data_IF_158981273018
#
_entry.id   IF_158981273018
#
_cell.length_a   1.000
_cell.length_b   1.000
_cell.length_c   1.000
_cell.angle_alpha   90.00
_cell.angle_beta   90.00
_cell.angle_gamma   90.00
#
_symmetry.space_group_name_H-M   'P 1'
#
loop_
_entity.id
_entity.type
_entity.pdbx_description
1 polymer ?
#
# COMPACT_ATOMS: atom_id res chain seq x y z
N UNK A 1 -16.25 8.60 21.58
CA UNK A 1 -17.17 7.37 20.19
C UNK A 1 -17.10 8.43 19.34
N UNK A 2 -16.17 8.14 18.24
CA UNK A 2 -16.08 9.02 16.47
C UNK A 2 -17.97 8.30 16.17
N UNK A 3 -18.12 9.28 15.42
CA UNK A 3 -19.75 9.44 15.07
C UNK A 3 -19.80 8.84 13.82
N UNK A 4 -20.70 7.22 14.02
CA UNK A 4 -21.09 6.35 12.74
C UNK A 4 -21.39 6.99 11.64
N UNK A 5 -20.90 6.98 10.49
CA UNK A 5 -20.99 7.08 9.05
C UNK A 5 -21.18 6.10 8.33
N UNK A 6 -22.08 5.92 7.45
CA UNK A 6 -21.87 4.78 6.70
C UNK A 6 -20.72 3.51 5.94
N UNK A 7 -19.72 4.65 6.04
CA UNK A 7 -18.39 3.77 5.55
C UNK A 7 -17.39 3.38 7.28
N UNK A 8 -18.15 3.33 8.07
CA UNK A 8 -17.74 2.79 9.59
C UNK A 8 -16.63 1.22 9.28
N UNK A 9 -15.60 0.82 8.69
CA UNK A 9 -15.26 -0.12 8.24
C UNK A 9 -13.40 -0.43 8.87
N UNK A 10 -13.40 -2.09 9.35
CA UNK A 10 -11.96 -2.29 9.30
C UNK A 10 -11.34 -3.09 8.51
N UNK A 11 -10.33 -3.06 8.06
CA UNK A 11 -9.91 -3.85 6.63
C UNK A 11 -8.40 -4.46 7.27
N UNK A 12 -7.77 -5.11 7.07
CA UNK A 12 -6.44 -5.51 7.35
C UNK A 12 -5.27 -5.36 6.30
N UNK A 13 -4.00 -4.99 6.36
CA UNK A 13 -2.87 -5.46 5.45
C UNK A 13 -1.82 -5.81 6.14
N UNK A 14 -0.54 -6.15 5.48
CA UNK A 14 0.06 -6.99 5.64
C UNK A 14 2.06 -6.60 4.90
N UNK A 15 2.63 -7.20 5.91
CA UNK A 15 3.98 -6.51 5.20
C UNK A 15 4.47 -7.71 4.30
N UNK A 16 4.36 -7.91 2.77
CA UNK A 16 4.55 -8.96 2.08
C UNK A 16 5.87 -8.94 1.95
N UNK A 17 6.15 -10.31 2.16
CA UNK A 17 7.23 -11.65 1.73
C UNK A 17 7.72 -12.08 0.42
N UNK A 18 8.74 -11.25 -0.16
CA UNK A 18 9.16 -12.05 -1.45
C UNK A 18 10.57 -12.32 -1.52
N UNK A 19 10.75 -13.18 -2.28
CA UNK A 19 11.94 -13.92 -2.59
C UNK A 19 12.67 -12.84 -3.72
N UNK A 20 14.33 -13.28 -3.60
CA UNK A 20 14.54 -12.03 -4.15
C UNK A 20 16.40 -12.53 -4.75
N UNK A 21 17.11 -11.32 -5.11
CA UNK A 21 18.42 -11.46 -5.39
C UNK A 21 18.85 -10.05 -6.04
N UNK A 22 19.85 -9.86 -5.43
CA UNK A 22 20.53 -8.94 -5.97
C UNK A 22 21.07 -8.56 -7.08
N UNK A 23 21.19 -9.66 -7.69
CA UNK A 23 21.66 -9.58 -9.70
C UNK A 23 20.66 -10.26 -10.44
N UNK A 24 20.39 -9.73 -11.07
CA UNK A 24 19.25 -10.24 -12.06
C UNK A 24 19.56 -11.45 -13.11
N UNK A 25 19.25 -12.85 -12.53
CA UNK A 25 19.34 -13.98 -13.02
C UNK A 25 17.84 -14.34 -12.90
N UNK A 26 17.39 -15.43 -13.70
CA UNK A 26 16.53 -16.59 -13.54
C UNK A 26 16.32 -17.27 -12.13
N UNK A 27 14.75 -17.63 -11.57
CA UNK A 27 14.10 -16.80 -11.97
C UNK A 27 13.82 -15.36 -11.28
N UNK A 28 14.78 -14.99 -10.33
CA UNK A 28 14.74 -13.09 -10.02
C UNK A 28 14.75 -12.10 -11.11
N UNK A 29 13.75 -11.77 -12.27
CA UNK A 29 14.29 -11.26 -13.03
C UNK A 29 13.30 -9.88 -13.17
N UNK A 30 12.52 -9.80 -12.26
CA UNK A 30 11.79 -8.14 -11.53
C UNK A 30 12.20 -7.70 -11.01
N UNK A 31 12.66 -6.52 -11.32
CA UNK A 31 13.33 -5.49 -10.85
C UNK A 31 12.40 -4.21 -9.38
N UNK A 32 12.57 -4.58 -8.71
CA UNK A 32 12.25 -3.43 -7.43
C UNK A 32 13.06 -2.11 -7.71
N UNK A 33 12.83 -0.99 -8.17
CA UNK A 33 13.31 -0.05 -8.45
C UNK A 33 12.59 1.01 -7.43
N UNK A 34 14.70 2.25 -7.15
CA UNK A 34 14.33 2.78 -6.37
C UNK A 34 13.27 4.25 -7.45
N UNK A 35 12.83 5.28 -6.25
CA UNK A 35 13.04 6.51 -8.06
C UNK A 35 13.75 7.04 -8.88
N UNK A 36 13.00 7.31 -9.72
CA UNK A 36 14.25 7.44 -11.08
C UNK A 36 14.50 9.24 -10.42
N UNK A 37 15.76 9.02 -11.89
CA UNK A 37 16.60 10.41 -11.30
C UNK A 37 15.89 11.86 -11.76
N UNK A 38 15.00 10.96 -12.78
CA UNK A 38 14.44 12.24 -13.69
C UNK A 38 12.96 12.77 -13.37
N UNK A 39 12.53 11.60 -12.60
CA UNK A 39 11.18 11.90 -12.23
C UNK A 39 11.04 12.96 -10.67
N UNK A 40 10.47 13.87 -11.41
CA UNK A 40 9.97 15.57 -11.01
C UNK A 40 8.87 15.37 -10.08
N UNK A 41 8.79 15.96 -8.74
CA UNK A 41 7.88 16.43 -8.12
C UNK A 41 7.46 17.05 -7.96
N UNK A 42 6.37 18.23 -8.38
CA UNK A 42 5.40 19.19 -8.52
C UNK A 42 4.76 19.50 -7.67
N UNK A 43 4.77 20.46 -6.63
CA UNK A 43 4.18 20.99 -5.64
C UNK A 43 4.11 22.45 -5.74
N UNK A 44 2.53 22.86 -7.23
CA UNK A 44 1.93 24.20 -6.98
C UNK A 44 0.59 24.93 -6.40
N UNK A 45 0.83 24.13 -4.94
CA UNK A 45 -0.33 24.19 -3.99
C UNK A 45 -0.03 25.46 -3.68
N UNK A 46 0.57 26.56 -3.26
CA UNK A 46 1.09 27.49 -3.37
C UNK A 46 -0.07 28.88 -3.99
N UNK A 47 0.35 28.27 -5.39
CA UNK A 47 -0.35 29.12 -6.62
C UNK A 47 -2.08 28.71 -6.80
N UNK A 48 -2.06 27.02 -7.47
CA UNK A 48 -3.11 26.36 -7.82
C UNK A 48 -3.36 25.63 -6.23
N UNK A 49 -4.58 25.99 -5.36
CA UNK A 49 -4.75 24.85 -3.91
C UNK A 49 -5.74 23.89 -4.36
N UNK A 50 -5.94 23.61 -5.50
CA UNK A 50 -6.76 22.42 -6.32
C UNK A 50 -5.52 21.52 -6.17
N UNK A 51 -4.51 21.80 -6.39
CA UNK A 51 -3.41 20.83 -7.09
C UNK A 51 -2.93 20.14 -5.66
N UNK A 52 -3.20 20.62 -4.58
CA UNK A 52 -2.96 19.60 -3.01
C UNK A 52 -3.69 18.61 -3.26
N UNK A 53 -4.62 18.28 -3.63
CA UNK A 53 -5.13 16.73 -3.27
C UNK A 53 -4.65 15.79 -4.56
N UNK A 54 -3.65 16.41 -5.71
CA UNK A 54 -2.55 15.35 -6.49
C UNK A 54 -1.62 15.42 -6.36
N UNK A 55 -1.29 14.21 -6.55
CA UNK A 55 0.32 13.69 -5.77
C UNK A 55 0.86 13.87 -7.63
N UNK A 56 0.78 14.97 -8.03
CA UNK A 56 1.59 15.08 -9.26
C UNK A 56 2.89 15.04 -9.68
N UNK A 57 3.23 14.19 -10.48
CA UNK A 57 4.56 13.68 -11.22
C UNK A 57 4.82 13.82 -12.47
N UNK A 58 5.78 14.60 -12.99
CA UNK A 58 6.50 14.18 -13.75
C UNK A 58 7.85 14.02 -14.71
N UNK A 59 8.41 14.21 -16.13
CA UNK A 59 9.21 14.39 -16.48
C UNK A 59 9.84 15.42 -17.35
N UNK A 60 10.85 15.85 -17.19
CA UNK A 60 11.53 16.92 -18.61
C UNK A 60 11.85 16.58 -19.57
N UNK A 61 11.07 17.21 -21.04
CA UNK A 61 11.43 16.90 -22.21
C UNK A 61 11.65 18.26 -22.64
N UNK A 62 12.87 18.77 -22.60
CA UNK A 62 12.95 19.47 -22.79
C UNK A 62 12.83 20.55 -21.92
N UNK A 63 12.32 21.96 -22.59
CA UNK A 63 11.84 22.84 -21.61
C UNK A 63 10.21 22.17 -21.34
N UNK A 64 9.75 21.14 -21.45
CA UNK A 64 7.89 20.76 -21.08
C UNK A 64 7.85 19.78 -19.90
N UNK A 65 7.84 19.87 -18.90
CA UNK A 65 7.01 18.96 -17.91
C UNK A 65 6.26 18.16 -18.16
N UNK A 66 6.06 16.54 -18.81
CA UNK A 66 5.14 15.82 -19.29
C UNK A 66 4.92 14.68 -17.61
N UNK A 67 3.87 14.30 -18.13
CA UNK A 67 3.39 12.67 -17.23
C UNK A 67 4.57 11.90 -17.23
N UNK A 68 4.71 11.77 -15.98
CA UNK A 68 5.91 10.51 -15.73
C UNK A 68 5.31 9.38 -16.41
N UNK A 69 6.07 8.02 -16.65
CA UNK A 69 5.51 6.74 -17.51
C UNK A 69 4.46 5.85 -16.30
N UNK A 70 3.34 5.14 -17.12
CA UNK A 70 2.49 4.62 -16.50
C UNK A 70 3.18 2.87 -16.58
N UNK A 71 2.42 2.43 -15.60
CA UNK A 71 3.22 1.18 -15.04
C UNK A 71 3.50 0.14 -16.37
N UNK A 72 2.56 0.28 -17.70
CA UNK A 72 2.63 -0.68 -19.03
C UNK A 72 3.61 0.34 -19.71
N UNK A 73 4.11 1.41 -19.45
CA UNK A 73 5.30 1.43 -20.29
C UNK A 73 6.56 1.59 -20.06
N UNK A 74 7.11 1.20 -18.71
CA UNK A 74 7.79 0.96 -18.39
C UNK A 74 8.82 -0.47 -18.93
N UNK A 75 8.46 -1.59 -19.28
CA UNK A 75 9.20 -2.38 -20.07
C UNK A 75 9.60 -2.06 -21.47
N UNK A 76 8.80 -1.20 -21.98
CA UNK A 76 9.04 -0.28 -23.18
C UNK A 76 10.01 0.77 -22.96
N UNK A 77 10.49 1.23 -22.34
CA UNK A 77 11.28 2.51 -21.89
C UNK A 77 12.60 2.33 -20.62
N UNK A 78 13.77 2.30 -20.85
CA UNK A 78 14.70 2.00 -20.05
C UNK A 78 14.56 2.82 -19.21
N UNK A 79 14.08 2.70 -17.77
CA UNK A 79 13.68 3.69 -16.70
C UNK A 79 14.72 3.90 -16.28
N UNK A 80 15.16 5.53 -15.82
CA UNK A 80 16.46 5.79 -15.24
C UNK A 80 16.39 5.81 -13.35
N UNK A 81 16.44 4.28 -13.06
CA UNK A 81 16.20 4.18 -12.13
C UNK A 81 16.93 3.21 -11.95
N UNK A 82 17.75 3.01 -10.66
CA UNK A 82 18.58 2.01 -9.76
C UNK A 82 17.45 0.90 -9.47
N UNK A 83 18.00 -0.09 -9.46
CA UNK A 83 17.32 -1.67 -9.21
C UNK A 83 17.75 -1.96 -7.65
N UNK A 84 17.15 -2.16 -6.92
CA UNK A 84 17.35 -2.32 -5.04
C UNK A 84 18.08 -3.97 -5.11
N UNK A 85 16.86 -4.77 -5.72
CA UNK A 85 17.12 -6.17 -5.84
C UNK A 85 15.72 -6.52 -6.70
N UNK A 86 15.92 -8.17 -6.89
CA UNK A 86 15.02 -8.38 -8.52
C UNK A 86 14.64 -9.35 -7.64
N UNK A 87 13.26 -9.74 -8.01
CA UNK A 87 12.27 -10.82 -7.36
C UNK A 87 11.67 -11.46 -8.66
N UNK A 88 11.12 -12.96 -8.46
CA UNK A 88 10.80 -14.01 -9.04
C UNK A 88 9.28 -13.79 -9.13
N UNK A 89 8.55 -12.98 -9.01
CA UNK A 89 7.12 -12.78 -9.18
C UNK A 89 6.85 -11.32 -9.61
N UNK A 90 6.26 -11.02 -10.71
CA UNK A 90 5.48 -9.85 -10.93
C UNK A 90 4.42 -9.59 -10.34
N UNK A 91 3.59 -10.99 -9.68
CA UNK A 91 2.56 -10.98 -9.27
C UNK A 91 2.27 -10.35 -7.39
N UNK A 92 3.79 -10.81 -7.11
CA UNK A 92 3.91 -10.43 -5.42
C UNK A 92 5.00 -8.91 -5.75
N UNK A 93 5.31 -8.52 -6.66
CA UNK A 93 6.05 -7.37 -6.94
C UNK A 93 4.76 -6.31 -6.95
N UNK A 94 3.79 -6.29 -7.69
CA UNK A 94 2.56 -5.57 -7.61
C UNK A 94 1.73 -5.53 -6.03
N UNK A 95 1.66 -6.90 -5.51
CA UNK A 95 1.09 -6.72 -3.99
C UNK A 95 2.15 -5.40 -3.26
N UNK A 96 3.38 -6.04 -3.48
CA UNK A 96 4.39 -5.27 -2.83
C UNK A 96 4.04 -3.51 -2.97
N UNK A 97 3.76 -2.99 -4.51
CA UNK A 97 3.65 -1.87 -4.17
C UNK A 97 1.91 -1.58 -3.93
N UNK A 98 1.57 -2.57 -3.92
CA UNK A 98 -0.41 -2.02 -3.18
C UNK A 98 -0.37 -1.82 -1.65
N UNK A 99 1.14 -2.65 -1.03
CA UNK A 99 0.96 -2.80 0.66
C UNK A 99 2.28 -1.49 0.48
N UNK A 100 2.87 -1.04 -0.18
CA UNK A 100 3.96 0.54 -0.24
C UNK A 100 5.06 0.10 0.26
N UNK A 101 5.16 -1.51 1.37
CA UNK A 101 6.50 -1.74 2.45
C UNK A 101 6.48 -3.44 2.42
N UNK A 102 7.39 -3.75 2.27
CA UNK A 102 7.56 -5.49 2.09
C UNK A 102 9.20 -6.03 2.87
N UNK A 103 9.25 -7.23 2.45
CA UNK A 103 10.68 -7.79 2.65
C UNK A 103 11.02 -8.60 1.99
N UNK A 104 12.18 -8.55 1.59
CA UNK A 104 12.80 -9.21 0.10
C UNK A 104 14.15 -10.48 0.87
N UNK A 105 13.54 -11.52 1.09
CA UNK A 105 14.65 -12.54 2.00
C UNK A 105 15.14 -13.14 0.29
N UNK A 106 16.68 -12.82 0.96
CA UNK A 106 17.95 -13.07 -0.52
C UNK A 106 17.59 -14.87 -0.31
N UNK A 107 18.67 -14.96 -2.11
CA UNK A 107 19.44 -15.69 -1.44
C UNK A 107 20.06 -16.86 -0.62
N UNK A 108 20.83 -15.78 -0.05
CA UNK A 108 22.17 -16.05 1.15
C UNK A 108 21.57 -16.24 2.29
N UNK A 109 19.88 -15.93 2.66
CA UNK A 109 19.10 -15.96 3.46
C UNK A 109 18.98 -14.15 4.28
N UNK A 110 19.63 -13.47 3.82
CA UNK A 110 19.62 -12.19 4.38
C UNK A 110 18.21 -11.73 3.95
N UNK A 111 17.58 -10.49 4.40
CA UNK A 111 16.55 -9.92 4.14
C UNK A 111 16.93 -8.41 4.46
N UNK A 112 16.32 -7.91 2.76
CA UNK A 112 16.30 -6.50 3.05
C UNK A 112 14.98 -5.94 3.12
N UNK A 113 14.49 -5.36 3.27
CA UNK A 113 13.74 -4.18 3.85
C UNK A 113 13.33 -3.14 2.82
N UNK A 114 12.00 -3.10 2.40
CA UNK A 114 11.53 -2.07 1.19
C UNK A 114 10.42 -1.59 1.85
N UNK A 115 10.27 0.04 1.65
CA UNK A 115 9.17 0.70 1.84
C UNK A 115 9.52 1.80 0.98
N UNK A 116 7.74 2.48 1.16
CA UNK A 116 7.51 3.43 -0.04
C UNK A 116 8.65 4.77 -0.50
N UNK A 117 9.02 5.09 -0.95
CA UNK A 117 10.03 6.61 -1.57
C UNK A 117 8.96 7.15 -2.09
N UNK A 118 8.32 7.15 -3.44
CA UNK A 118 7.74 7.58 -4.60
C UNK A 118 6.85 7.05 -5.47
N UNK A 119 6.00 7.70 -5.94
CA UNK A 119 5.21 6.95 -6.93
C UNK A 119 5.59 7.90 -8.40
N UNK A 120 4.76 7.40 -9.88
CA UNK A 120 4.72 7.86 -10.92
C UNK A 120 3.66 9.02 -11.26
N UNK A 121 2.70 9.33 -10.27
CA UNK A 121 1.72 10.01 -9.81
C UNK A 121 0.43 9.74 -10.72
N UNK A 122 0.11 8.77 -11.26
CA UNK A 122 -0.59 8.20 -11.73
C UNK A 122 -1.72 7.64 -10.51
N UNK A 123 -3.25 7.89 -10.45
CA UNK A 123 -4.28 7.57 -9.40
C UNK A 123 -4.65 6.09 -9.47
N UNK A 124 -4.57 5.59 -8.39
CA UNK A 124 -4.59 3.58 -8.41
C UNK A 124 -6.28 3.34 -8.79
N UNK A 125 -5.85 2.55 -9.72
CA UNK A 125 -7.32 1.88 -10.38
C UNK A 125 -7.38 0.22 -9.90
N UNK A 126 -8.25 -0.35 -9.45
CA UNK A 126 -8.49 -1.21 -8.42
C UNK A 126 -8.80 -2.81 -9.38
N UNK A 127 -7.42 -3.41 -9.45
CA UNK A 127 -7.63 -4.36 -10.48
C UNK A 127 -8.61 -5.36 -10.37
N UNK A 128 -9.17 -5.98 -9.13
CA UNK A 128 -10.37 -6.44 -8.18
C UNK A 128 -11.65 -6.00 -9.40
N UNK A 129 -12.01 -4.47 -8.97
CA UNK A 129 -13.35 -4.10 -9.61
C UNK A 129 -13.10 -4.73 -11.25
N UNK A 130 -12.04 -4.11 -11.45
CA UNK A 130 -11.39 -4.49 -13.35
C UNK A 130 -11.88 -5.85 -13.50
N UNK A 131 -11.44 -7.01 -12.66
CA UNK A 131 -11.78 -8.20 -12.96
C UNK A 131 -13.24 -8.82 -12.92
N UNK A 132 -14.01 -8.18 -11.56
CA UNK A 132 -15.25 -8.00 -11.54
C UNK A 132 -16.25 -7.51 -12.79
N UNK A 133 -15.42 -6.60 -13.17
CA UNK A 133 -16.28 -6.02 -14.79
C UNK A 133 -16.20 -6.80 -15.73
N UNK A 134 -15.26 -7.60 -16.46
CA UNK A 134 -14.64 -8.62 -17.30
C UNK A 134 -15.48 -10.17 -16.51
N UNK A 135 -16.56 -10.25 -15.40
CA UNK A 135 -16.95 -11.10 -15.70
C UNK A 135 -16.09 -12.18 -14.82
N UNK A 136 -14.63 -12.28 -14.29
CA UNK A 136 -13.63 -13.17 -14.35
C UNK A 136 -13.73 -13.42 -12.94
N UNK A 137 -14.17 -12.28 -11.73
CA UNK A 137 -14.67 -13.10 -10.54
C UNK A 137 -15.29 -12.09 -10.04
N UNK A 138 -16.68 -12.99 -9.51
CA UNK A 138 -17.47 -11.89 -8.76
C UNK A 138 -17.08 -10.89 -7.98
N UNK A 139 -17.96 -9.76 -7.80
CA UNK A 139 -17.62 -8.80 -6.93
C UNK A 139 -17.13 -8.99 -5.49
N UNK A 140 -18.08 -9.64 -5.20
CA UNK A 140 -18.47 -10.27 -3.49
C UNK A 140 -17.08 -11.16 -3.39
N UNK A 141 -16.62 -11.98 -4.34
CA UNK A 141 -15.64 -12.91 -4.47
C UNK A 141 -13.99 -12.15 -4.16
N UNK A 142 -14.03 -10.92 -4.69
CA UNK A 142 -12.64 -10.34 -4.97
C UNK A 142 -12.15 -9.98 -3.74
N UNK A 143 -10.88 -10.71 -3.67
CA UNK A 143 -10.14 -10.39 -2.44
C UNK A 143 -8.32 -10.49 -2.71
N UNK A 144 -7.47 -10.62 -2.43
CA UNK A 144 -6.22 -10.44 -2.97
C UNK A 144 -5.86 -12.22 -2.99
N UNK A 145 -6.22 -12.92 -2.40
CA UNK A 145 -5.98 -14.32 -2.55
C UNK A 145 -6.65 -14.63 -3.73
N UNK A 146 -7.97 -14.21 -3.99
CA UNK A 146 -8.83 -15.14 -5.26
C UNK A 146 -8.35 -13.88 -6.66
N UNK A 147 -7.58 -13.22 -6.85
CA UNK A 147 -6.64 -12.50 -7.61
C UNK A 147 -5.61 -12.83 -7.61
N UNK A 148 -4.88 -13.11 -7.46
CA UNK A 148 -3.54 -13.98 -7.00
C UNK A 148 -3.85 -15.02 -7.81
N UNK A 149 -5.10 -16.52 -7.36
CA UNK A 149 -5.04 -17.48 -8.25
C UNK A 149 -5.33 -17.22 -9.20
N UNK A 150 -6.56 -16.43 -9.71
CA UNK A 150 -6.74 -16.13 -10.75
C UNK A 150 -5.68 -15.94 -11.93
N UNK A 151 -4.93 -15.11 -11.72
CA UNK A 151 -3.72 -14.29 -12.26
C UNK A 151 -2.64 -15.86 -12.71
N UNK A 152 -2.75 -16.79 -11.56
CA UNK A 152 -1.76 -17.78 -11.86
C UNK A 152 -2.14 -19.00 -12.51
N UNK A 153 -3.48 -18.97 -12.95
CA UNK A 153 -4.57 -19.67 -13.48
C UNK A 153 -4.37 -18.67 -15.39
N UNK A 154 -4.08 -17.54 -15.45
CA UNK A 154 -4.56 -16.85 -16.53
C UNK A 154 -2.83 -16.43 -16.88
N UNK A 155 -1.72 -16.73 -17.08
CA UNK A 155 -0.70 -16.09 -17.29
C UNK A 155 -0.30 -15.20 -18.44
N UNK A 156 -1.06 -15.62 -19.70
CA UNK A 156 -1.14 -14.66 -20.68
C UNK A 156 -1.92 -13.40 -20.52
N UNK A 157 -2.72 -13.31 -19.47
CA UNK A 157 -3.32 -12.40 -19.44
C UNK A 157 -2.89 -11.26 -17.88
N UNK A 158 -1.79 -12.10 -17.27
CA UNK A 158 -1.10 -10.83 -16.24
C UNK A 158 -1.19 -9.36 -16.30
N UNK A 159 -0.26 -9.24 -17.76
CA UNK A 159 0.06 -7.92 -17.92
C UNK A 159 -0.72 -7.01 -18.57
N UNK A 160 -1.86 -7.46 -18.88
CA UNK A 160 -3.35 -6.64 -19.26
C UNK A 160 -3.99 -6.77 -17.67
N UNK A 161 -4.17 -7.09 -16.86
CA UNK A 161 -4.60 -6.74 -15.48
C UNK A 161 -3.84 -6.25 -14.95
N UNK A 162 -2.55 -6.23 -14.43
CA UNK A 162 -1.68 -5.23 -13.77
C UNK A 162 -1.43 -3.86 -14.54
N UNK A 163 -1.38 -4.03 -15.54
CA UNK A 163 -1.31 -2.77 -16.32
C UNK A 163 -2.49 -1.91 -16.42
N UNK A 164 -3.38 -2.91 -15.85
CA UNK A 164 -4.69 -1.36 -15.69
C UNK A 164 -4.35 -0.68 -14.56
N UNK A 165 -4.02 -0.78 -13.66
CA UNK A 165 -3.37 0.37 -12.89
C UNK A 165 -2.21 1.26 -13.24
N UNK A 166 -2.72 2.12 -13.96
CA UNK A 166 -1.23 2.44 -14.11
C UNK A 166 -0.78 3.42 -13.13
N UNK A 167 -0.73 3.29 -12.03
CA UNK A 167 -0.22 3.65 -10.93
C UNK A 167 1.21 3.17 -10.78
N UNK A 168 2.28 3.33 -10.00
CA UNK A 168 3.23 2.62 -10.14
C UNK A 168 4.10 3.00 -8.79
N UNK A 169 4.62 2.35 -7.86
CA UNK A 169 4.99 2.63 -6.68
C UNK A 169 6.92 2.19 -7.15
N UNK A 170 7.74 3.31 -6.38
CA UNK A 170 9.25 3.50 -6.30
C UNK A 170 9.53 3.23 -4.99
N UNK A 171 10.77 2.69 -4.30
CA UNK A 171 10.81 2.38 -3.22
C UNK A 171 12.64 2.53 -2.78
N UNK A 172 12.52 2.56 -0.97
CA UNK A 172 13.93 2.58 -0.79
C UNK A 172 14.24 1.38 0.26
N UNK A 173 15.69 1.04 0.02
CA UNK A 173 15.82 -0.06 1.00
C UNK A 173 15.92 0.67 2.40
N UNK A 174 15.08 0.34 3.61
CA UNK A 174 15.52 0.66 5.20
C UNK A 174 15.95 -0.17 5.55
N UNK A 175 16.74 0.44 7.12
CA UNK A 175 17.74 -0.27 7.78
C UNK A 175 16.87 -1.46 9.06
N UNK A 176 15.53 -0.73 8.81
CA UNK A 176 14.41 -2.38 9.75
C UNK A 176 13.39 -2.10 9.00
N UNK A 177 12.43 -3.15 9.55
CA UNK A 177 11.35 -3.41 9.04
C UNK A 177 10.25 -1.98 8.63
N UNK A 178 9.09 -2.64 8.76
CA UNK A 178 7.89 -1.74 8.17
C UNK A 178 7.77 -0.58 8.99
N UNK A 179 8.43 0.78 8.82
CA UNK A 179 7.99 1.38 9.55
C UNK A 179 6.54 2.63 9.32
N UNK A 180 5.87 2.93 9.83
CA UNK A 180 4.19 3.09 9.50
C UNK A 180 4.60 5.11 8.77
N UNK A 181 4.42 5.36 8.49
CA UNK A 181 4.14 6.93 8.33
C UNK A 181 4.32 7.95 9.16
N UNK A 182 4.20 7.79 10.68
CA UNK A 182 5.23 7.95 12.10
C UNK A 182 6.73 7.32 11.83
N UNK A 183 7.17 7.18 11.35
CA UNK A 183 8.71 6.50 11.14
C UNK A 183 8.75 5.53 12.35
N UNK A 184 7.57 5.31 13.04
CA UNK A 184 8.03 3.41 13.71
C UNK A 184 7.70 2.72 13.54
N UNK A 185 8.35 1.70 14.05
CA UNK A 185 8.21 0.41 13.73
C UNK A 185 7.10 -0.31 14.31
N UNK A 186 6.15 -1.04 13.14
CA UNK A 186 4.65 -1.19 13.08
C UNK A 186 4.84 -2.35 14.11
N UNK A 187 3.60 -2.38 14.62
CA UNK A 187 3.43 -3.46 15.68
C UNK A 187 1.87 -4.75 15.37
N UNK A 188 2.17 -5.88 14.90
CA UNK A 188 1.43 -6.59 14.42
C UNK A 188 0.26 -6.81 15.12
N UNK A 189 -0.83 -6.24 15.02
CA UNK A 189 -2.19 -6.30 15.66
C UNK A 189 -2.28 -5.37 16.58
N UNK A 190 -1.43 -4.68 16.26
CA UNK A 190 -1.81 -3.17 17.57
C UNK A 190 -1.63 -1.69 16.49
N UNK A 191 -0.66 -2.09 15.71
CA UNK A 191 -0.83 -0.27 14.63
C UNK A 191 -1.81 -0.12 13.58
N UNK A 192 -2.47 0.86 13.42
CA UNK A 192 -3.92 0.89 12.59
C UNK A 192 -3.11 1.76 11.29
N UNK A 193 -3.20 1.98 10.16
CA UNK A 193 -3.79 3.05 9.01
C UNK A 193 -4.53 3.81 9.50
N UNK A 194 -4.41 5.04 9.36
CA UNK A 194 -5.68 5.97 8.96
C UNK A 194 -6.30 7.14 8.62
N UNK A 195 -7.12 7.85 8.49
CA UNK A 195 -6.84 8.91 7.65
C UNK A 195 -6.86 10.36 8.76
N UNK A 196 -5.75 11.08 8.27
CA UNK A 196 -5.00 11.76 8.88
C UNK A 196 -5.56 13.06 9.18
N UNK A 197 -7.10 13.53 8.12
CA UNK A 197 -7.89 14.80 8.59
C UNK A 197 -8.66 14.13 9.46
N UNK A 198 -8.65 13.30 10.35
CA UNK A 198 -9.60 13.11 11.95
C UNK A 198 -9.28 12.07 12.76
N UNK A 199 -7.89 11.46 11.88
CA UNK A 199 -7.35 11.24 13.61
C UNK A 199 -5.64 11.81 12.76
N UNK A 200 -5.07 12.22 14.07
CA UNK A 200 -4.08 12.63 13.99
C UNK A 200 -2.92 11.40 14.47
N UNK A 201 -1.73 11.04 13.74
CA UNK A 201 -0.87 10.08 14.01
C UNK A 201 -0.35 10.19 15.52
N UNK A 202 0.09 9.12 15.83
CA UNK A 202 0.51 9.01 17.86
C UNK A 202 -0.96 8.49 18.01
N UNK A 203 -2.17 8.99 17.81
CA UNK A 203 -3.17 8.89 18.60
C UNK A 203 -3.51 7.30 18.93
N UNK A 204 -3.55 7.21 20.14
CA UNK A 204 -4.00 6.20 20.85
C UNK A 204 -5.82 5.77 20.81
N UNK A 205 -6.30 4.61 20.74
CA UNK A 205 -7.34 4.10 19.93
C UNK A 205 -7.63 2.74 20.61
N UNK A 206 -8.77 3.01 20.95
CA UNK A 206 -9.56 1.56 21.32
C UNK A 206 -10.45 1.36 19.79
N UNK A 207 -10.31 0.46 19.65
CA UNK A 207 -10.61 -0.36 18.65
C UNK A 207 -11.73 -1.59 18.46
N UNK A 208 -12.85 -1.63 18.60
CA UNK A 208 -13.97 -2.92 18.10
C UNK A 208 -14.16 -3.01 17.31
N UNK A 209 -14.08 -4.10 16.88
CA UNK A 209 -14.68 -5.20 15.48
C UNK A 209 -14.72 -6.38 15.18
N UNK A 210 -15.61 -7.22 15.01
CA UNK A 210 -16.06 -8.36 14.55
C UNK A 210 -16.41 -8.80 13.52
N UNK A 211 -15.31 -9.60 12.44
CA UNK A 211 -15.38 -10.54 11.44
C UNK A 211 -15.71 -11.86 11.86
N UNK A 212 -15.77 -12.37 10.64
CA UNK A 212 -16.73 -14.02 11.11
C UNK A 212 -15.73 -15.11 12.15
N UNK A 213 -14.56 -14.72 11.52
CA UNK A 213 -13.24 -15.48 12.84
C UNK A 213 -12.88 -14.90 13.57
N UNK A 214 -12.58 -13.51 13.67
CA UNK A 214 -11.83 -12.87 14.39
C UNK A 214 -12.96 -11.46 14.80
N UNK A 215 -12.35 -11.59 16.65
CA UNK A 215 -12.84 -10.71 17.14
C UNK A 215 -11.56 -9.57 17.51
N UNK A 216 -12.06 -8.49 17.54
CA UNK A 216 -10.71 -7.31 17.52
C UNK A 216 -11.38 -6.56 18.72
N UNK A 217 -10.97 -6.31 20.21
CA UNK A 217 -11.90 -5.40 21.06
C UNK A 217 -10.32 -4.97 21.90
N UNK A 218 -9.32 -4.36 21.16
CA UNK A 218 -8.31 -3.60 21.57
C UNK A 218 -7.76 -2.32 21.57
N UNK A 219 -7.01 -1.61 22.43
CA UNK A 219 -6.01 -0.78 22.67
C UNK A 219 -5.09 -0.83 21.20
N UNK A 220 -5.18 0.20 20.04
CA UNK A 220 -4.20 -0.20 18.72
C UNK A 220 -3.51 1.73 18.73
N UNK A 221 -2.75 2.02 17.98
CA UNK A 221 -1.97 3.15 17.65
C UNK A 221 -2.30 3.51 16.38
N UNK A 222 -2.56 4.79 15.98
CA UNK A 222 -2.44 5.34 14.47
C UNK A 222 -1.26 5.74 14.54
N UNK A 223 -0.47 4.72 13.56
CA UNK A 223 0.89 4.75 13.02
C UNK A 223 1.33 4.87 11.78
N UNK A 224 0.71 4.35 10.81
CA UNK A 224 0.13 4.70 9.48
C UNK A 224 -0.65 5.47 8.52
N UNK A 225 -0.50 5.34 7.32
CA UNK A 225 -1.92 5.87 6.40
C UNK A 225 -1.85 5.38 5.72
N UNK A 226 -3.02 5.41 4.42
CA UNK A 226 -3.04 4.77 3.35
C UNK A 226 -3.54 5.55 2.07
N UNK A 227 -3.27 5.35 0.46
CA UNK A 227 -3.93 6.42 -0.14
C UNK A 227 -5.47 5.68 0.03
N UNK A 228 -5.82 4.39 -0.04
CA UNK A 228 -7.14 4.23 0.46
C UNK A 228 -8.06 4.26 1.68
N UNK A 229 -7.68 4.63 2.33
CA UNK A 229 -8.20 4.64 4.34
C UNK A 229 -8.50 6.18 4.48
N UNK A 230 -9.69 6.40 4.11
CA UNK A 230 -10.59 7.58 3.94
C UNK A 230 -11.90 7.56 4.93
N UNK A 231 -11.84 8.49 5.91
CA UNK A 231 -13.25 8.46 5.97
C UNK A 231 -12.61 9.04 8.07
N UNK A 232 -13.60 9.25 8.65
CA UNK A 232 -13.70 9.38 9.87
C UNK A 232 -13.52 8.07 11.15
N UNK A 233 -14.70 6.95 10.44
CA UNK A 233 -14.74 6.03 10.98
C UNK A 233 -13.99 4.85 10.46
N UNK A 234 -12.34 5.35 9.44
CA UNK A 234 -11.87 4.22 9.06
C UNK A 234 -10.44 3.63 9.40
N UNK A 235 -10.24 2.45 9.33
CA UNK A 235 -9.14 2.00 9.61
C UNK A 235 -8.23 0.61 8.58
N UNK A 236 -6.98 0.46 8.86
CA UNK A 236 -6.71 -0.77 8.24
C UNK A 236 -5.57 -1.39 9.56
N UNK A 237 -6.08 -2.43 10.19
CA UNK A 237 -5.31 -3.17 11.21
C UNK A 237 -3.75 -3.95 10.53
N UNK A 238 -2.82 -3.65 11.09
CA UNK A 238 -1.39 -4.22 10.41
C UNK A 238 -1.82 -5.20 11.04
N UNK A 239 -1.74 -6.48 10.60
CA UNK A 239 -1.23 -7.79 10.91
C UNK A 239 -0.27 -8.58 10.80
N UNK A 240 1.21 -7.60 10.36
CA UNK A 240 2.12 -7.96 10.63
C UNK A 240 2.70 -8.70 8.76
N UNK A 241 3.70 -9.94 9.32
CA UNK A 241 4.45 -10.39 7.99
C UNK A 241 4.29 -12.03 7.81
N UNK A 242 4.14 -12.68 7.32
CA UNK A 242 4.29 -13.90 6.59
C UNK A 242 2.33 -14.45 6.34
N UNK A 243 2.31 -15.75 6.01
CA UNK A 243 1.32 -16.34 5.26
C UNK A 243 -0.08 -16.27 6.14
N UNK A 244 0.23 -16.48 7.44
CA UNK A 244 -0.93 -16.23 8.35
C UNK A 244 -1.24 -14.70 8.44
N UNK A 245 -0.31 -14.03 8.44
CA UNK A 245 -0.89 -12.39 8.37
C UNK A 245 -0.97 -11.82 7.40
N UNK A 246 -1.21 -12.41 5.92
CA UNK A 246 -1.65 -12.21 4.54
C UNK A 246 -3.23 -13.02 4.18
N UNK A 247 -3.10 -13.99 5.03
CA UNK A 247 -4.48 -14.80 4.41
C UNK A 247 -5.54 -13.53 5.99
N UNK A 248 -4.85 -13.38 7.22
CA UNK A 248 -5.93 -12.89 7.97
C UNK A 248 -6.55 -11.45 7.18
N UNK A 249 -5.38 -10.48 6.74
CA UNK A 249 -5.49 -9.40 6.17
C UNK A 249 -6.50 -9.22 5.31
N UNK A 250 -6.43 -10.59 4.12
CA UNK A 250 -7.26 -9.93 3.15
C UNK A 250 -8.82 -10.48 3.35
N UNK A 251 -8.78 -11.41 4.25
CA UNK A 251 -9.91 -12.15 4.90
C UNK A 251 -11.01 -10.58 5.67
N UNK A 252 -10.34 -10.11 6.14
CA UNK A 252 -10.41 -8.78 7.33
C UNK A 252 -11.66 -7.77 6.51
N UNK A 253 -12.60 -7.86 6.90
CA UNK A 253 -13.60 -6.53 6.27
C UNK A 253 -14.95 -6.89 7.62
N UNK A 254 -14.53 -6.05 8.45
CA UNK A 254 -15.73 -6.27 9.41
C UNK A 254 -16.55 -4.30 9.45
N UNK A 255 -17.32 -4.22 10.19
CA UNK A 255 -17.75 -2.89 11.13
C UNK A 255 -17.01 -2.54 12.01
N UNK A 256 -16.47 -1.59 11.58
CA UNK A 256 -15.95 -0.78 13.32
C UNK A 256 -16.20 0.27 14.09
N UNK A 257 -16.05 0.28 15.48
CA UNK A 257 -16.41 1.62 16.00
C UNK A 257 -14.66 1.76 16.80
N UNK A 258 -14.50 2.89 17.10
CA UNK A 258 -13.57 3.48 17.13
C UNK A 258 -13.50 4.53 18.68
N UNK A 259 -12.91 4.42 19.42
CA UNK A 259 -12.37 5.52 20.21
C UNK A 259 -11.73 5.95 20.71
N UNK A 260 -11.51 7.41 20.87
CA UNK A 260 -10.49 8.20 20.80
C UNK A 260 -9.59 8.43 22.21
N UNK A 261 -8.40 7.62 22.64
CA UNK A 261 -8.29 7.69 24.09
C UNK A 261 -7.41 8.76 24.15
N UNK A 262 -7.82 9.51 25.33
CA UNK A 262 -7.21 11.22 25.48
C UNK A 262 -6.64 10.50 27.32
N UNK A 263 -5.11 11.39 27.32
CA UNK A 263 -4.64 11.65 28.51
C UNK A 263 -5.55 12.42 29.58
N UNK A 264 -5.95 12.05 30.91
CA UNK A 264 -6.67 12.10 31.62
C UNK A 264 -6.88 13.91 32.22
N UNK A 265 -6.01 14.60 31.63
CA UNK A 265 -5.43 16.27 31.42
C UNK A 265 -6.03 16.77 30.22
N UNK A 266 -6.42 16.17 29.17
CA UNK A 266 -5.64 17.12 28.21
C UNK A 266 -7.47 17.08 27.47
N UNK A 267 -7.86 18.60 26.79
CA UNK A 267 -9.33 18.92 26.84
C UNK A 267 -9.97 18.52 25.37
N UNK A 268 -10.81 18.44 25.42
CA UNK A 268 -11.59 17.35 24.03
C UNK A 268 -11.35 17.98 22.88
N UNK A 269 -11.14 19.52 23.12
CA UNK A 269 -10.67 20.66 22.43
C UNK A 269 -10.09 20.60 21.28
N UNK A 270 -8.67 19.76 21.38
CA UNK A 270 -7.50 19.76 21.03
C UNK A 270 -7.49 18.73 20.05
N UNK A 271 -8.24 18.05 19.29
CA UNK A 271 -8.55 17.10 18.42
C UNK A 271 -8.87 17.07 16.69
#
# INVERSE_FOLDING_TARGET
>A
QLQNEENSILTGYYEPELRGSLVKKEPYIYPIYKTPNDLVTVDLGSIYPELKNYRLRGKLEGNKLVPYYARGDVSAKSLKAEVICYTDSKIDLFFLEVQGSGRVTLENGKTVFIGYDNQNGYQYSSIGKYLASIGAIPLENVSLQTISAWLKENPSRIDEVLNYNKSMIFFKQKDKAASGSLGVVLTPKRSVAVDQRYIPLGTMLYLSAEAKDVKFNQVVMAQDTGGAIKGSVRADMFMGYGEDAKEIAGKLKAPLTLWVLLPKNSKKESL
#
